data_IF_957953092475
#
_entry.id   IF_957953092475
#
_cell.length_a   1.000
_cell.length_b   1.000
_cell.length_c   1.000
_cell.angle_alpha   90.00
_cell.angle_beta   90.00
_cell.angle_gamma   90.00
#
_symmetry.space_group_name_H-M   'P 1'
#
loop_
_entity.id
_entity.type
_entity.pdbx_description
1 polymer ?
#
# COMPACT_ATOMS: atom_id res chain seq x y z
N UNK A 1 25.72 -17.76 62.03
CA UNK A 1 26.16 -16.40 61.49
C UNK A 1 26.02 -17.72 60.01
N UNK A 2 25.05 -17.39 59.11
CA UNK A 2 24.28 -18.30 58.47
C UNK A 2 24.27 -16.75 56.85
N UNK A 3 25.98 -16.93 56.19
CA UNK A 3 25.54 -16.35 55.34
C UNK A 3 24.57 -16.35 53.76
N UNK A 4 23.48 -15.11 54.07
CA UNK A 4 22.36 -15.14 53.00
C UNK A 4 23.45 -13.92 52.28
N UNK A 5 23.56 -14.47 51.03
CA UNK A 5 24.13 -13.41 49.82
C UNK A 5 24.67 -13.86 48.62
N UNK A 6 24.24 -14.35 48.00
CA UNK A 6 24.52 -14.35 46.50
C UNK A 6 23.39 -15.09 45.64
N UNK A 7 22.40 -16.20 46.20
CA UNK A 7 21.23 -16.54 45.23
C UNK A 7 19.92 -15.27 44.95
N UNK A 8 19.92 -14.28 46.11
CA UNK A 8 18.91 -13.79 45.93
C UNK A 8 18.84 -12.71 44.70
N UNK A 9 20.12 -12.53 44.31
CA UNK A 9 20.71 -11.44 43.48
C UNK A 9 19.85 -11.75 41.84
N UNK A 10 20.46 -13.08 42.03
CA UNK A 10 20.29 -14.15 40.55
C UNK A 10 18.23 -14.40 40.08
N UNK A 11 17.87 -14.57 41.31
CA UNK A 11 16.80 -14.77 41.19
C UNK A 11 15.73 -13.27 41.02
N UNK A 12 15.89 -12.24 41.12
CA UNK A 12 15.10 -11.00 40.83
C UNK A 12 15.47 -10.60 39.73
N UNK A 13 16.56 -10.99 39.20
CA UNK A 13 16.59 -10.55 37.98
C UNK A 13 16.20 -11.66 36.46
N UNK A 14 15.92 -12.56 37.09
CA UNK A 14 15.12 -13.77 36.27
C UNK A 14 13.78 -13.48 35.52
N UNK A 15 13.04 -13.04 37.41
CA UNK A 15 11.93 -12.97 37.40
C UNK A 15 11.50 -11.08 36.81
N UNK A 16 12.77 -10.39 37.07
CA UNK A 16 12.43 -9.42 35.90
C UNK A 16 12.16 -9.31 34.55
N UNK A 17 13.16 -10.26 34.04
CA UNK A 17 13.08 -10.78 32.86
C UNK A 17 11.97 -11.64 32.17
N UNK A 18 11.22 -12.02 33.14
CA UNK A 18 10.20 -12.80 32.57
C UNK A 18 8.71 -12.05 32.79
N UNK A 19 8.83 -11.07 33.82
CA UNK A 19 7.75 -9.72 33.72
C UNK A 19 7.49 -8.90 32.74
N UNK A 20 9.08 -8.70 32.17
CA UNK A 20 8.92 -7.57 30.94
C UNK A 20 8.78 -9.08 29.86
N UNK A 21 9.08 -9.76 29.59
CA UNK A 21 8.31 -10.48 28.26
C UNK A 21 6.95 -10.76 28.42
N UNK A 22 6.35 -11.13 29.79
CA UNK A 22 4.80 -11.25 29.80
C UNK A 22 3.86 -10.40 29.46
N UNK A 23 4.94 -8.49 29.94
CA UNK A 23 4.01 -7.44 29.54
C UNK A 23 4.14 -7.36 28.35
N UNK A 24 4.99 -7.69 27.42
CA UNK A 24 4.89 -7.37 25.91
C UNK A 24 4.26 -8.35 25.45
N UNK A 25 3.98 -9.57 25.72
CA UNK A 25 3.41 -10.79 25.13
C UNK A 25 1.84 -9.95 25.28
N UNK A 26 1.35 -10.26 26.49
CA UNK A 26 0.21 -9.68 26.93
C UNK A 26 -0.66 -7.92 26.89
N UNK A 27 0.54 -7.28 26.15
CA UNK A 27 0.10 -6.12 25.16
C UNK A 27 -0.18 -6.28 23.48
N UNK A 28 0.49 -7.14 23.45
CA UNK A 28 0.40 -7.59 21.93
C UNK A 28 -0.70 -8.52 21.48
N UNK A 29 -1.11 -9.40 22.70
CA UNK A 29 -1.93 -9.93 22.38
C UNK A 29 -3.40 -9.15 22.61
N UNK A 30 -3.43 -7.89 23.84
CA UNK A 30 -4.43 -7.16 23.83
C UNK A 30 -4.33 -6.30 22.57
N UNK A 31 -3.92 -6.03 21.56
CA UNK A 31 -3.49 -5.04 20.61
C UNK A 31 -4.01 -5.94 19.16
N UNK A 32 -3.64 -7.31 19.46
CA UNK A 32 -4.71 -8.34 18.40
C UNK A 32 -5.98 -8.42 18.61
N UNK A 33 -6.26 -8.37 20.07
CA UNK A 33 -7.68 -8.54 20.03
C UNK A 33 -8.67 -7.15 19.41
N UNK A 34 -7.88 -5.93 19.85
CA UNK A 34 -8.37 -5.14 19.94
C UNK A 34 -8.54 -4.68 17.70
N UNK A 35 -7.78 -4.89 17.35
CA UNK A 35 -7.41 -5.08 15.59
C UNK A 35 -8.89 -6.53 15.07
N UNK A 36 -8.97 -7.20 15.49
CA UNK A 36 -9.80 -8.54 14.69
C UNK A 36 -11.25 -7.74 15.43
N UNK A 37 -11.30 -7.33 16.27
CA UNK A 37 -12.99 -6.84 16.67
C UNK A 37 -13.37 -5.52 16.61
N UNK A 38 -12.28 -5.04 15.87
CA UNK A 38 -12.31 -3.59 15.46
C UNK A 38 -13.73 -3.06 14.97
N UNK A 39 -15.02 -2.59 15.70
CA UNK A 39 -16.69 -2.52 14.83
C UNK A 39 -16.63 -1.99 13.27
N UNK A 40 -15.57 -1.00 12.94
CA UNK A 40 -15.03 -0.52 11.58
C UNK A 40 -14.69 -1.61 10.27
N UNK A 41 -14.43 -2.86 10.76
CA UNK A 41 -14.57 -3.89 10.02
C UNK A 41 -15.53 -4.93 9.61
N UNK A 42 -17.26 -3.90 10.37
CA UNK A 42 -18.38 -4.75 10.20
C UNK A 42 -19.57 -3.47 9.67
N UNK A 43 -19.77 -3.92 8.10
CA UNK A 43 -20.86 -3.04 7.66
C UNK A 43 -22.29 -2.74 8.83
N UNK A 44 -22.12 -3.59 10.20
CA UNK A 44 -23.41 -2.90 10.83
C UNK A 44 -22.96 -1.54 11.55
N UNK A 45 -21.76 -0.61 11.67
CA UNK A 45 -21.08 0.34 12.17
C UNK A 45 -21.26 0.99 11.04
N UNK A 46 -20.93 1.13 10.02
CA UNK A 46 -20.96 1.80 8.96
C UNK A 46 -22.64 2.45 8.66
N UNK A 47 -23.64 1.54 8.31
CA UNK A 47 -24.68 1.08 9.18
C UNK A 47 -25.20 1.57 6.44
N UNK A 48 -26.12 1.46 6.23
CA UNK A 48 -26.34 1.54 5.29
C UNK A 48 -27.03 2.89 4.21
N UNK A 49 -26.71 4.38 5.21
CA UNK A 49 -27.20 5.55 4.19
C UNK A 49 -26.04 5.67 3.40
N UNK A 50 -25.04 5.40 3.77
CA UNK A 50 -23.61 5.66 2.52
C UNK A 50 -24.23 5.40 0.83
N UNK A 51 -25.03 3.94 0.67
CA UNK A 51 -25.28 4.10 -0.13
C UNK A 51 -26.65 4.79 -1.02
N UNK A 52 -26.71 5.46 -0.48
CA UNK A 52 -27.75 6.51 -0.45
C UNK A 52 -26.59 7.93 -1.88
N UNK A 53 -25.95 7.73 -1.52
CA UNK A 53 -24.83 8.84 -2.25
C UNK A 53 -24.04 7.99 -3.31
N UNK A 54 -23.47 8.97 -4.13
CA UNK A 54 -22.80 8.51 -5.33
C UNK A 54 -21.40 8.00 -4.84
N UNK A 55 -21.00 7.16 -4.80
CA UNK A 55 -19.27 6.65 -4.57
C UNK A 55 -18.38 8.17 -4.58
N UNK A 56 -18.57 8.76 -5.40
CA UNK A 56 -17.68 9.61 -5.56
C UNK A 56 -18.10 11.11 -4.52
N UNK A 57 -19.41 10.85 -3.94
CA UNK A 57 -19.40 11.66 -2.92
C UNK A 57 -19.48 11.18 -1.61
N UNK A 58 -18.79 9.93 -1.12
CA UNK A 58 -18.63 9.54 -0.51
C UNK A 58 -17.44 9.65 0.47
N UNK A 59 -17.29 10.95 0.48
CA UNK A 59 -16.10 11.50 1.12
C UNK A 59 -16.13 11.96 2.45
N UNK A 60 -15.61 11.85 3.69
CA UNK A 60 -15.84 12.39 4.93
C UNK A 60 -14.65 12.14 5.78
N UNK A 61 -15.13 13.31 7.28
CA UNK A 61 -14.27 13.08 8.07
C UNK A 61 -13.66 11.44 8.28
N UNK A 62 -12.72 10.86 8.95
CA UNK A 62 -12.58 9.68 9.58
C UNK A 62 -13.11 9.77 10.88
N UNK A 63 -13.79 8.75 11.30
CA UNK A 63 -14.75 8.54 12.43
C UNK A 63 -13.80 7.75 13.53
N UNK A 64 -13.65 8.31 14.86
CA UNK A 64 -12.33 8.39 15.80
C UNK A 64 -12.13 6.03 15.73
N UNK A 65 -13.44 5.62 16.29
CA UNK A 65 -13.50 4.09 15.72
C UNK A 65 -12.06 4.19 14.42
N UNK A 66 -12.16 4.38 13.78
CA UNK A 66 -11.43 4.13 12.51
C UNK A 66 -9.56 4.45 12.77
N UNK A 67 -9.80 5.56 13.61
CA UNK A 67 -8.39 6.42 13.76
C UNK A 67 -7.73 5.33 14.86
N UNK A 68 -8.33 4.93 15.92
CA UNK A 68 -7.86 4.41 17.10
C UNK A 68 -7.65 3.15 16.03
N UNK A 69 -8.23 2.42 15.36
CA UNK A 69 -7.74 1.18 14.52
C UNK A 69 -6.53 1.61 13.57
N UNK A 70 -6.29 2.81 13.13
CA UNK A 70 -5.60 2.83 12.12
C UNK A 70 -3.55 3.23 13.22
N UNK A 71 -4.38 4.04 14.24
CA UNK A 71 -3.01 4.25 15.32
C UNK A 71 -2.55 3.17 15.73
N UNK A 72 -3.39 1.62 16.10
CA UNK A 72 -2.89 0.63 16.63
C UNK A 72 -1.98 -0.15 15.56
N UNK A 73 -2.68 -0.21 14.67
CA UNK A 73 -1.84 -0.90 13.11
C UNK A 73 -0.33 -0.32 12.84
N UNK A 74 -0.45 1.42 12.88
CA UNK A 74 1.09 2.55 12.99
C UNK A 74 1.93 1.43 13.66
N UNK A 75 1.75 1.20 14.94
CA UNK A 75 1.68 1.44 16.56
C UNK A 75 3.02 -0.23 16.29
N UNK A 76 2.07 -1.22 15.89
CA UNK A 76 1.91 -2.65 15.56
C UNK A 76 3.40 -2.65 14.30
N UNK A 77 3.48 -1.90 12.85
CA UNK A 77 4.40 -2.11 12.41
C UNK A 77 5.70 -0.94 12.49
N UNK A 78 5.73 -0.13 13.65
CA UNK A 78 6.66 0.82 14.09
C UNK A 78 6.68 1.98 13.69
N UNK A 79 5.89 2.50 12.72
CA UNK A 79 5.03 3.98 12.92
C UNK A 79 5.12 4.79 13.96
N UNK A 80 5.25 5.94 14.08
CA UNK A 80 4.94 7.06 15.12
C UNK A 80 3.92 7.83 14.78
N UNK A 81 3.55 7.60 13.72
CA UNK A 81 2.38 8.72 13.17
C UNK A 81 1.14 8.28 14.09
N UNK A 82 0.29 8.88 14.23
CA UNK A 82 -0.85 8.56 15.15
C UNK A 82 -1.91 10.03 14.25
N UNK A 83 -2.82 9.39 13.21
CA UNK A 83 -3.91 9.96 12.46
C UNK A 83 -5.00 10.50 13.23
N UNK A 84 -4.85 11.68 12.73
CA UNK A 84 -6.08 13.18 13.63
C UNK A 84 -7.16 12.81 12.18
N UNK A 85 -8.66 13.62 12.75
CA UNK A 85 -9.20 14.43 11.67
C UNK A 85 -8.82 15.03 11.13
N UNK A 86 -8.99 14.81 9.38
CA UNK A 86 -9.01 16.07 8.39
C UNK A 86 -10.24 16.41 7.65
N UNK A 87 -10.62 17.34 7.44
CA UNK A 87 -11.49 17.72 6.59
C UNK A 87 -10.95 17.51 5.00
N UNK A 88 -11.59 16.30 4.24
CA UNK A 88 -11.91 16.24 2.78
C UNK A 88 -11.21 17.33 2.08
N UNK A 89 -10.29 17.33 1.33
CA UNK A 89 -9.44 18.45 0.28
C UNK A 89 -11.08 18.79 -0.93
N UNK A 90 -10.76 19.81 -1.74
CA UNK A 90 -11.33 19.94 -2.69
C UNK A 90 -10.98 18.65 -3.95
N UNK A 91 -9.72 18.91 -4.00
CA UNK A 91 -8.94 17.74 -5.00
C UNK A 91 -9.44 16.18 -4.39
N UNK A 92 -9.82 15.63 -3.28
CA UNK A 92 -10.38 14.72 -3.37
C UNK A 92 -11.40 14.17 -4.34
N UNK A 93 -12.41 15.20 -3.91
CA UNK A 93 -13.53 15.26 -5.21
C UNK A 93 -13.28 15.22 -6.24
N UNK A 94 -12.57 16.73 -6.83
CA UNK A 94 -12.23 16.47 -8.17
C UNK A 94 -11.16 15.08 -9.17
N UNK A 95 -10.56 14.52 -7.83
CA UNK A 95 -9.87 13.65 -8.30
C UNK A 95 -10.82 12.22 -8.97
N UNK A 96 -12.02 11.93 -7.69
CA UNK A 96 -12.97 10.85 -7.39
C UNK A 96 -13.93 11.49 -8.56
N UNK A 97 -14.32 12.45 -9.34
CA UNK A 97 -15.15 12.93 -10.33
C UNK A 97 -14.49 12.68 -11.64
N UNK A 98 -12.85 13.06 -11.81
CA UNK A 98 -12.21 12.21 -12.75
C UNK A 98 -12.04 10.91 -13.21
N UNK A 99 -11.88 10.31 -11.74
CA UNK A 99 -12.22 8.92 -12.09
C UNK A 99 -13.52 8.00 -12.41
N UNK A 100 -14.26 8.64 -11.73
CA UNK A 100 -15.41 8.64 -12.31
C UNK A 100 -16.34 8.55 -14.06
N UNK A 101 -15.43 9.80 -14.91
CA UNK A 101 -15.28 9.87 -16.16
C UNK A 101 -14.64 9.17 -16.74
N UNK A 102 -13.71 8.67 -16.46
CA UNK A 102 -12.30 7.78 -16.66
C UNK A 102 -12.61 6.16 -16.93
N UNK A 103 -13.41 6.19 -15.90
CA UNK A 103 -13.30 4.17 -15.29
C UNK A 103 -14.46 3.16 -16.04
N UNK A 104 -14.12 2.46 -16.20
CA UNK A 104 -14.69 1.29 -17.12
C UNK A 104 -15.85 0.74 -16.00
N UNK A 105 -17.13 0.91 -17.24
CA UNK A 105 -18.62 0.53 -16.34
C UNK A 105 -18.06 -0.48 -15.14
N UNK A 106 -17.67 -1.46 -15.51
CA UNK A 106 -17.56 -3.00 -14.11
C UNK A 106 -17.04 -2.42 -13.13
N UNK A 107 -16.17 -1.77 -12.81
CA UNK A 107 -15.59 -0.82 -11.70
C UNK A 107 -16.10 0.23 -11.11
N UNK A 108 -17.50 1.05 -11.90
CA UNK A 108 -18.05 2.13 -11.13
C UNK A 108 -19.12 1.56 -10.41
N UNK A 109 -19.23 0.59 -11.23
CA UNK A 109 -20.45 -0.41 -10.14
C UNK A 109 -19.75 -0.86 -9.31
N UNK A 110 -18.86 -1.74 -9.04
CA UNK A 110 -17.98 -2.17 -8.09
C UNK A 110 -18.17 -0.88 -6.82
N UNK A 111 -17.62 -0.31 -7.38
CA UNK A 111 -17.09 1.17 -6.35
C UNK A 111 -19.09 1.75 -5.44
N UNK A 112 -19.23 2.03 -6.55
CA UNK A 112 -20.78 2.19 -6.25
C UNK A 112 -21.62 1.44 -5.53
N UNK A 113 -21.30 0.09 -5.13
CA UNK A 113 -21.70 -1.12 -4.66
C UNK A 113 -21.39 -1.54 -3.05
N UNK A 114 -19.93 -1.50 -3.46
CA UNK A 114 -19.13 -1.89 -2.51
C UNK A 114 -17.74 -0.81 -2.04
N UNK A 115 -17.66 0.73 -1.83
CA UNK A 115 -16.62 1.41 -1.74
C UNK A 115 -18.00 2.26 -0.36
N UNK A 116 -17.73 2.19 0.65
CA UNK A 116 -18.46 2.63 1.78
C UNK A 116 -17.81 3.84 1.68
N UNK A 117 -16.53 3.93 2.18
CA UNK A 117 -16.44 6.03 1.70
C UNK A 117 -15.06 5.86 2.08
N UNK A 118 -14.36 7.09 1.48
CA UNK A 118 -13.31 7.81 1.35
C UNK A 118 -12.74 8.82 2.83
N UNK A 119 -12.15 8.63 3.29
CA UNK A 119 -11.56 8.97 4.71
C UNK A 119 -10.57 10.03 4.38
N UNK A 120 -10.45 11.14 5.19
CA UNK A 120 -9.96 12.10 5.10
C UNK A 120 -8.99 12.19 6.44
N UNK A 121 -7.84 11.82 6.74
CA UNK A 121 -7.09 12.23 7.51
C UNK A 121 -5.65 13.06 7.82
N UNK A 122 -5.30 13.32 8.77
CA UNK A 122 -3.49 13.66 9.03
C UNK A 122 -2.80 12.96 9.75
N UNK A 123 -1.89 12.50 9.41
CA UNK A 123 -0.52 12.05 10.69
C UNK A 123 -1.00 10.65 10.02
N UNK A 124 -0.82 9.70 8.90
CA UNK A 124 -1.44 8.76 8.12
C UNK A 124 -0.05 7.56 8.37
N UNK A 125 0.96 8.46 8.60
CA UNK A 125 2.22 7.53 8.13
C UNK A 125 2.51 7.01 6.80
N UNK A 126 1.80 7.47 5.76
CA UNK A 126 1.85 7.05 4.38
C UNK A 126 1.05 7.95 3.51
N UNK A 127 0.49 7.70 2.49
CA UNK A 127 -0.71 8.72 1.62
C UNK A 127 -1.85 7.89 1.55
N UNK A 128 -2.03 7.17 1.81
CA UNK A 128 -3.20 6.71 1.72
C UNK A 128 -3.39 5.16 2.48
N UNK A 129 -3.97 4.71 2.37
CA UNK A 129 -5.09 3.38 3.10
C UNK A 129 -6.18 2.37 2.85
N UNK A 130 -6.02 0.91 2.74
CA UNK A 130 -7.32 0.85 2.50
C UNK A 130 -7.45 -0.20 3.42
N UNK A 131 -8.93 -0.66 3.56
CA UNK A 131 -9.00 -1.40 4.38
C UNK A 131 -10.31 -2.08 4.19
N UNK A 132 -11.04 -3.46 4.48
CA UNK A 132 -12.47 -4.47 4.26
C UNK A 132 -12.98 -3.40 5.18
N UNK A 133 -14.26 -4.15 4.87
CA UNK A 133 -15.26 -3.72 5.36
C UNK A 133 -15.91 -5.34 5.49
N UNK A 134 -16.26 -6.47 5.99
CA UNK A 134 -17.49 -7.21 6.21
C UNK A 134 -18.76 -7.02 6.16
N UNK A 135 -19.24 -7.83 5.09
CA UNK A 135 -21.20 -7.44 4.86
C UNK A 135 -21.54 -8.33 5.79
N UNK A 136 -23.04 -7.96 5.65
CA UNK A 136 -23.72 -8.86 6.82
C UNK A 136 -23.56 -10.61 7.00
N UNK A 137 -22.52 -11.06 5.42
CA UNK A 137 -22.58 -12.48 5.70
C UNK A 137 -21.32 -13.06 5.87
N UNK A 138 -20.57 -11.92 6.52
CA UNK A 138 -19.10 -11.53 7.01
C UNK A 138 -18.22 -12.14 5.86
N UNK A 139 -18.79 -11.79 4.71
CA UNK A 139 -17.60 -11.79 3.19
C UNK A 139 -16.91 -10.38 3.52
N UNK A 140 -15.76 -10.41 3.16
CA UNK A 140 -14.95 -9.00 2.50
C UNK A 140 -15.07 -8.84 1.58
N UNK A 141 -16.83 -8.01 0.93
CA UNK A 141 -17.43 -8.09 0.08
C UNK A 141 -17.11 -6.31 0.04
N UNK A 142 -16.62 -5.83 1.27
CA UNK A 142 -16.79 -4.37 0.80
C UNK A 142 -15.69 -3.88 1.73
N UNK A 143 -15.46 -2.13 1.03
CA UNK A 143 -13.94 -1.34 2.16
C UNK A 143 -14.29 0.16 2.05
N UNK A 144 -13.69 0.73 2.42
CA UNK A 144 -13.30 1.93 2.79
C UNK A 144 -11.53 2.30 1.92
N UNK A 145 -11.66 3.29 2.09
CA UNK A 145 -9.98 4.13 1.39
C UNK A 145 -9.97 5.31 2.35
N UNK A 146 -8.89 5.76 3.34
CA UNK A 146 -8.40 6.78 3.74
C UNK A 146 -7.02 7.61 3.05
N UNK A 147 -6.72 8.87 3.33
CA UNK A 147 -5.85 9.40 2.75
C UNK A 147 -5.82 10.58 3.43
N UNK A 148 -4.40 11.16 3.39
CA UNK A 148 -3.94 11.78 4.39
C UNK A 148 -3.70 13.13 3.64
N UNK A 149 -4.69 14.22 4.15
CA UNK A 149 -4.78 15.49 3.49
C UNK A 149 -3.07 16.63 3.74
N UNK A 150 -3.05 16.18 4.92
CA UNK A 150 -1.97 17.24 5.22
C UNK A 150 -0.58 16.68 4.40
N UNK A 151 -0.21 15.62 3.91
CA UNK A 151 1.02 15.29 2.99
C UNK A 151 0.47 15.80 0.76
N UNK A 152 -1.11 15.41 0.83
CA UNK A 152 -1.40 15.59 -0.48
C UNK A 152 -0.97 16.71 -0.80
N UNK A 153 -1.69 18.22 0.40
CA UNK A 153 -2.11 19.41 -0.06
C UNK A 153 -0.74 20.04 -0.83
N UNK A 154 0.09 19.45 -0.21
CA UNK A 154 1.41 20.14 -0.75
C UNK A 154 2.53 19.54 -1.66
N UNK A 155 1.60 19.08 -2.33
CA UNK A 155 2.77 18.19 -3.31
C UNK A 155 2.16 18.32 -4.80
N UNK A 156 2.26 18.52 -5.83
CA UNK A 156 1.77 18.33 -7.21
C UNK A 156 2.07 16.87 -7.39
N UNK A 157 1.68 16.41 -8.46
CA UNK A 157 1.64 14.96 -9.22
C UNK A 157 3.19 14.38 -9.15
N UNK A 158 4.28 14.93 -10.06
CA UNK A 158 5.30 14.55 -9.96
C UNK A 158 6.14 14.76 -8.66
N UNK A 159 5.75 15.64 -8.02
CA UNK A 159 6.41 16.12 -6.15
C UNK A 159 5.89 15.18 -5.59
N UNK A 160 4.63 14.38 -5.34
CA UNK A 160 4.60 13.49 -4.64
C UNK A 160 5.48 12.17 -5.08
N UNK A 161 4.95 12.01 -6.39
CA UNK A 161 4.98 10.75 -7.04
C UNK A 161 7.35 10.43 -6.68
N UNK A 162 8.24 11.62 -6.83
CA UNK A 162 9.53 11.77 -6.70
C UNK A 162 9.61 11.30 -5.09
N UNK A 163 9.29 12.00 -4.01
CA UNK A 163 9.39 11.92 -3.11
C UNK A 163 8.78 10.57 -2.46
N UNK A 164 7.72 9.82 -2.91
CA UNK A 164 7.10 8.78 -2.24
C UNK A 164 8.23 7.79 -3.13
N UNK A 165 8.65 7.97 -4.51
CA UNK A 165 10.39 7.38 -5.00
C UNK A 165 11.01 6.65 -4.20
N UNK A 166 11.79 7.63 -3.57
CA UNK A 166 12.87 8.30 -3.11
C UNK A 166 12.62 7.98 -1.45
N UNK A 167 11.55 7.73 -0.87
CA UNK A 167 11.32 6.59 0.61
C UNK A 167 11.62 5.61 0.61
N UNK A 168 11.35 5.04 -0.59
CA UNK A 168 12.32 3.30 -0.58
C UNK A 168 13.84 3.26 -0.41
N UNK A 169 14.22 4.41 -0.10
CA UNK A 169 15.84 4.55 0.05
C UNK A 169 16.35 5.18 1.18
N UNK A 170 17.03 4.95 1.88
CA UNK A 170 18.09 5.91 2.71
C UNK A 170 18.44 7.05 2.27
N UNK A 171 18.62 7.89 2.67
CA UNK A 171 19.48 9.36 2.04
C UNK A 171 21.02 9.62 2.30
N UNK A 172 21.26 8.68 2.83
CA UNK A 172 22.73 7.76 3.77
C UNK A 172 23.97 8.36 2.29
N UNK A 173 23.75 8.62 1.38
CA UNK A 173 24.37 8.00 0.17
C UNK A 173 25.71 9.89 0.48
N UNK A 174 27.03 9.14 -0.06
CA UNK A 174 27.68 10.20 -0.35
C UNK A 174 27.92 10.45 -1.95
N UNK A 175 27.52 9.72 -2.94
CA UNK A 175 27.06 9.92 -4.87
C UNK A 175 26.36 10.91 -4.69
N UNK A 176 26.56 12.06 -5.37
CA UNK A 176 25.14 12.52 -6.83
C UNK A 176 24.20 12.10 -7.11
N UNK A 177 23.71 10.79 -6.65
CA UNK A 177 22.80 10.30 -7.54
C UNK A 177 21.48 10.72 -6.74
N UNK A 178 20.23 11.12 -7.50
CA UNK A 178 19.20 11.23 -7.42
C UNK A 178 17.83 10.80 -8.58
N UNK A 179 16.41 10.14 -7.60
CA UNK A 179 15.72 9.69 -8.64
C UNK A 179 14.61 10.62 -8.65
N UNK A 180 13.80 11.12 -9.86
CA UNK A 180 12.96 11.91 -9.81
C UNK A 180 11.49 10.99 -10.52
N UNK A 181 10.21 11.45 -10.18
CA UNK A 181 9.16 10.54 -11.15
C UNK A 181 8.91 11.73 -11.90
N UNK A 182 8.31 11.07 -12.87
CA UNK A 182 6.85 11.97 -13.38
C UNK A 182 6.05 11.36 -14.13
N UNK A 183 4.43 11.23 -13.49
CA UNK A 183 2.95 10.56 -13.42
C UNK A 183 2.32 11.52 -14.46
N UNK A 184 2.47 12.46 -14.76
CA UNK A 184 2.01 13.80 -15.56
C UNK A 184 3.24 15.10 -16.31
N UNK A 185 2.12 15.50 -17.32
CA UNK A 185 3.06 16.70 -17.83
C UNK A 185 1.86 18.02 -17.53
N UNK A 186 2.68 18.78 -17.90
CA UNK A 186 2.30 20.55 -17.75
C UNK A 186 1.28 20.27 -18.71
N UNK A 187 0.23 21.15 -18.03
CA UNK A 187 -0.36 21.72 -16.69
C UNK A 187 -0.75 20.53 -15.98
N UNK A 188 -1.11 19.09 -16.17
CA UNK A 188 -1.65 18.21 -15.22
C UNK A 188 -0.92 18.27 -13.90
N UNK A 189 0.07 18.67 -13.95
CA UNK A 189 1.23 18.52 -12.50
C UNK A 189 0.12 19.10 -11.64
N UNK A 190 -0.66 18.42 -10.89
CA UNK A 190 -1.28 18.95 -9.67
C UNK A 190 -1.17 18.15 -8.72
N UNK A 191 -1.84 19.02 -7.31
CA UNK A 191 -2.33 17.93 -6.03
C UNK A 191 -3.64 16.85 -6.56
N UNK A 192 -4.29 17.07 -7.71
CA UNK A 192 -5.71 16.67 -7.96
C UNK A 192 -5.53 15.41 -8.86
N UNK A 193 -4.54 15.47 -9.15
CA UNK A 193 -3.59 14.26 -10.44
C UNK A 193 -2.95 13.80 -9.18
N UNK A 194 -2.28 14.18 -8.25
CA UNK A 194 -1.71 13.75 -7.54
C UNK A 194 -2.38 12.47 -6.54
N UNK A 195 -3.85 13.15 -6.07
CA UNK A 195 -4.38 12.39 -5.54
C UNK A 195 -5.20 11.00 -5.97
N UNK A 196 -5.18 11.96 -7.51
CA UNK A 196 -5.78 10.49 -8.48
C UNK A 196 -5.08 9.25 -8.75
N UNK A 197 -3.85 9.87 -8.43
CA UNK A 197 -2.93 8.27 -8.97
C UNK A 197 -2.90 7.57 -7.64
N UNK A 198 -3.26 8.25 -6.36
CA UNK A 198 -2.71 7.47 -4.93
C UNK A 198 -4.29 6.95 -4.88
N UNK A 199 -5.61 7.07 -5.51
CA UNK A 199 -6.93 6.80 -5.26
C UNK A 199 -7.10 5.21 -6.45
N UNK A 200 -6.06 5.58 -7.24
CA UNK A 200 -5.76 4.26 -7.99
C UNK A 200 -5.10 3.34 -7.58
N UNK A 201 -4.11 3.60 -6.70
CA UNK A 201 -3.49 2.64 -5.80
C UNK A 201 -4.40 2.10 -4.51
N UNK A 202 -5.21 2.74 -3.89
CA UNK A 202 -5.81 2.24 -3.21
C UNK A 202 -7.17 1.37 -3.28
N UNK A 203 -7.51 1.70 -4.74
CA UNK A 203 -8.57 1.13 -5.52
C UNK A 203 -8.18 -0.10 -6.08
N UNK A 204 -6.67 -0.37 -6.29
CA UNK A 204 -6.03 -1.60 -6.81
C UNK A 204 -6.15 -2.62 -5.48
N UNK A 205 -5.90 -1.96 -4.09
CA UNK A 205 -5.81 -3.15 -2.97
C UNK A 205 -7.74 -3.16 -2.55
N UNK A 206 -8.49 -2.17 -2.51
CA UNK A 206 -10.03 -2.39 -2.51
C UNK A 206 -10.98 -3.38 -3.77
N UNK A 207 -9.98 -3.09 -5.31
CA UNK A 207 -10.41 -4.15 -5.42
C UNK A 207 -10.46 -5.54 -5.95
N UNK A 208 -8.55 -5.32 -5.68
CA UNK A 208 -8.13 -7.20 -5.49
C UNK A 208 -8.89 -7.57 -4.42
N UNK A 209 -9.18 -7.37 -3.44
CA UNK A 209 -9.94 -7.95 -2.25
C UNK A 209 -11.53 -7.93 -2.69
N UNK A 210 -11.71 -7.11 -2.99
CA UNK A 210 -13.82 -7.49 -3.50
C UNK A 210 -14.43 -8.59 -4.64
N UNK A 211 -12.69 -8.66 -5.36
CA UNK A 211 -13.16 -9.26 -6.96
C UNK A 211 -12.50 -10.07 -6.07
N UNK A 212 -11.77 -10.60 -5.86
CA UNK A 212 -10.54 -12.02 -4.81
C UNK A 212 -9.70 -12.15 -6.06
N UNK A 213 -9.05 -11.38 -6.80
CA UNK A 213 -8.09 -11.05 -7.25
C UNK A 213 -6.58 -11.56 -6.74
N UNK A 214 -6.58 -11.21 -5.47
CA UNK A 214 -6.01 -11.62 -3.91
C UNK A 214 -6.20 -12.40 -2.92
N UNK A 215 -5.43 -12.81 -2.25
CA UNK A 215 -5.32 -13.37 -0.81
C UNK A 215 -6.28 -11.98 0.10
N UNK A 216 -6.70 -12.61 1.12
CA UNK A 216 -7.38 -11.78 2.41
C UNK A 216 -5.90 -11.74 3.01
N UNK A 217 -5.57 -10.42 2.78
CA UNK A 217 -4.23 -9.77 4.09
C UNK A 217 -4.95 -9.91 5.96
N UNK A 218 -6.00 -9.94 5.86
CA UNK A 218 -6.75 -10.39 7.50
C UNK A 218 -6.49 -11.71 7.57
N UNK A 219 -6.82 -12.77 6.69
CA UNK A 219 -6.53 -14.21 7.48
C UNK A 219 -4.61 -14.35 6.65
N UNK A 220 -4.12 -13.67 6.24
CA UNK A 220 -2.74 -13.34 6.38
C UNK A 220 -2.05 -13.20 7.62
N UNK A 221 -2.99 -11.69 8.07
CA UNK A 221 -2.39 -11.24 9.69
C UNK A 221 -2.16 -12.64 10.75
N UNK A 222 -3.78 -13.25 10.78
CA UNK A 222 -3.45 -14.12 11.74
C UNK A 222 -2.95 -15.63 11.37
N UNK A 223 -2.97 -16.07 10.29
CA UNK A 223 -2.32 -17.45 9.72
C UNK A 223 -0.62 -17.58 9.27
N UNK A 224 -0.38 -15.98 8.80
CA UNK A 224 0.87 -16.16 7.91
C UNK A 224 0.78 -17.07 6.85
N UNK A 225 -0.41 -17.06 6.36
CA UNK A 225 -0.02 -18.13 5.10
C UNK A 225 -0.62 -17.07 4.28
N UNK A 226 -0.64 -17.45 2.94
CA UNK A 226 -0.81 -16.79 1.81
C UNK A 226 -1.27 -17.62 0.96
N UNK A 227 -2.80 -18.48 0.65
CA UNK A 227 -3.20 -18.52 -0.70
C UNK A 227 -3.01 -18.26 -1.73
N UNK A 228 -2.28 -19.12 -2.68
CA UNK A 228 -1.45 -19.44 -3.91
C UNK A 228 -2.28 -19.37 -5.00
N UNK A 229 -3.07 -19.97 -4.41
CA UNK A 229 -4.35 -19.89 -5.93
C UNK A 229 -4.87 -19.02 -6.74
N UNK A 230 -4.66 -17.59 -6.46
CA UNK A 230 -4.71 -16.36 -6.88
C UNK A 230 -4.58 -16.47 -7.93
N UNK A 231 -4.89 -16.28 -9.66
CA UNK A 231 -4.10 -16.19 -10.90
C UNK A 231 -3.22 -14.92 -11.31
N UNK A 232 -3.51 -13.90 -10.36
CA UNK A 232 -2.29 -12.69 -10.64
C UNK A 232 -1.31 -13.27 -9.81
N UNK A 233 -1.30 -13.03 -8.41
CA UNK A 233 -0.07 -13.19 -7.77
C UNK A 233 0.86 -14.98 -8.56
N UNK A 234 0.00 -15.83 -9.15
CA UNK A 234 0.63 -16.88 -9.71
C UNK A 234 2.17 -16.45 -10.82
N UNK A 235 1.82 -15.35 -11.29
CA UNK A 235 2.54 -14.59 -12.41
C UNK A 235 4.17 -14.48 -11.76
N UNK A 236 4.15 -13.79 -10.75
CA UNK A 236 5.19 -12.82 -10.20
C UNK A 236 5.82 -13.61 -8.87
N UNK A 237 4.96 -14.08 -7.87
CA UNK A 237 4.82 -14.66 -6.61
C UNK A 237 4.52 -16.53 -6.71
N UNK A 238 5.43 -16.95 -5.66
CA UNK A 238 5.65 -18.46 -5.65
C UNK A 238 5.44 -18.40 -3.57
N UNK A 239 5.05 -19.91 -3.81
CA UNK A 239 5.15 -20.46 -2.37
C UNK A 239 6.63 -21.58 -2.38
N UNK A 240 7.44 -21.06 -1.41
CA UNK A 240 8.08 -22.22 -1.04
C UNK A 240 8.08 -23.33 -0.43
N UNK A 241 8.50 -24.75 -0.22
CA UNK A 241 8.29 -25.65 0.53
C UNK A 241 7.89 -25.45 2.22
N UNK A 242 8.52 -24.54 2.31
CA UNK A 242 7.85 -24.04 4.01
C UNK A 242 6.70 -23.17 4.16
N UNK A 243 6.37 -22.95 2.75
CA UNK A 243 5.13 -22.41 3.03
C UNK A 243 5.28 -20.57 2.95
N UNK A 244 6.43 -19.97 2.70
CA UNK A 244 6.39 -19.00 2.66
C UNK A 244 6.28 -18.29 1.18
N UNK A 245 5.93 -16.95 1.23
CA UNK A 245 5.63 -16.73 -0.37
C UNK A 245 7.24 -15.78 -0.55
N UNK A 246 7.39 -16.35 -1.88
CA UNK A 246 8.94 -15.39 -1.81
C UNK A 246 8.75 -14.55 -3.73
N UNK A 247 8.92 -13.77 -3.78
CA UNK A 247 9.02 -13.62 -5.97
C UNK A 247 9.85 -14.39 -6.50
N UNK A 248 9.64 -14.66 -7.47
CA UNK A 248 10.32 -15.35 -8.63
C UNK A 248 11.25 -14.59 -9.15
N UNK A 249 11.37 -13.07 -8.69
CA UNK A 249 12.61 -12.48 -9.42
C UNK A 249 13.48 -11.88 -7.90
N UNK A 250 13.49 -12.58 -6.84
CA UNK A 250 14.23 -12.55 -5.56
C UNK A 250 15.71 -12.93 -5.85
N UNK A 251 16.24 -13.77 -6.39
CA UNK A 251 17.68 -13.49 -7.01
C UNK A 251 17.69 -12.81 -8.18
N UNK A 252 16.96 -12.10 -8.63
CA UNK A 252 17.27 -10.92 -9.90
C UNK A 252 17.77 -9.75 -9.40
N UNK A 253 16.28 -9.35 -8.67
CA UNK A 253 16.40 -8.01 -7.89
C UNK A 253 17.19 -7.67 -6.53
N UNK A 254 18.14 -6.81 -6.72
CA UNK A 254 18.95 -6.81 -5.24
C UNK A 254 18.48 -6.55 -4.05
N UNK A 255 18.29 -7.35 -3.26
CA UNK A 255 17.52 -6.52 -1.78
C UNK A 255 16.27 -6.22 -2.12
N UNK A 256 15.46 -7.38 -2.66
CA UNK A 256 13.90 -6.94 -3.34
C UNK A 256 13.30 -7.03 -2.04
N UNK A 257 13.28 -8.13 -1.41
CA UNK A 257 12.77 -7.96 0.27
C UNK A 257 12.62 -6.79 1.51
N UNK A 258 13.92 -6.30 1.24
CA UNK A 258 14.02 -4.48 1.46
C UNK A 258 13.31 -3.56 1.21
N UNK A 259 12.64 -3.35 -0.34
CA UNK A 259 12.02 -2.42 -0.62
C UNK A 259 11.08 -2.54 0.35
N UNK A 260 10.64 -0.96 1.07
CA UNK A 260 9.50 -0.45 1.86
C UNK A 260 9.07 0.69 1.49
N UNK A 261 8.22 0.99 1.29
CA UNK A 261 7.62 2.64 1.04
C UNK A 261 7.46 3.02 1.93
N UNK A 262 8.16 4.75 2.62
CA UNK A 262 7.48 5.57 3.39
C UNK A 262 9.04 5.17 4.55
N UNK A 263 10.29 3.87 4.08
CA UNK A 263 11.32 3.37 5.45
C UNK A 263 12.46 5.02 5.21
N UNK A 264 12.44 5.75 4.38
CA UNK A 264 13.24 6.57 4.65
C UNK A 264 14.74 6.12 4.63
N UNK A 265 14.91 7.05 5.94
CA UNK A 265 16.30 6.95 6.67
C UNK A 265 16.32 5.40 7.11
N UNK A 266 15.54 4.72 7.18
CA UNK A 266 14.77 3.29 8.32
C UNK A 266 15.48 2.35 6.95
N UNK A 267 14.88 2.91 6.07
CA UNK A 267 15.72 1.85 4.51
C UNK A 267 16.70 1.10 4.54
N UNK A 268 16.51 -0.38 4.73
CA UNK A 268 18.23 -1.07 4.26
C UNK A 268 18.20 -0.88 2.89
N UNK A 269 18.05 -0.15 2.09
CA UNK A 269 18.71 -0.19 0.84
C UNK A 269 19.24 1.98 0.69
N UNK A 270 20.52 1.72 0.44
CA UNK A 270 21.08 2.74 0.46
C UNK A 270 20.98 3.50 -1.22
N UNK A 271 20.64 4.38 -1.13
CA UNK A 271 20.82 5.19 -2.67
C UNK A 271 21.92 4.69 -3.71
N UNK A 272 23.13 4.50 -3.97
CA UNK A 272 23.74 3.73 -4.22
C UNK A 272 22.86 2.33 -5.20
N UNK A 273 22.02 1.77 -4.93
CA UNK A 273 21.64 0.90 -5.07
C UNK A 273 19.99 1.15 -6.33
N UNK A 274 19.76 2.62 -6.35
CA UNK A 274 18.97 3.00 -6.85
C UNK A 274 19.26 2.22 -8.43
N UNK A 275 20.78 2.79 -9.40
CA UNK A 275 20.97 2.45 -10.29
C UNK A 275 20.90 0.62 -10.57
N UNK A 276 21.11 -0.24 -9.43
CA UNK A 276 21.38 -1.66 -9.79
C UNK A 276 20.02 -2.23 -9.41
N UNK A 277 19.42 -1.63 -8.44
CA UNK A 277 17.47 -2.21 -8.68
C UNK A 277 17.03 -2.01 -9.94
N UNK A 278 16.88 -0.35 -10.37
CA UNK A 278 15.86 -0.12 -11.45
C UNK A 278 16.68 -0.94 -12.92
N UNK A 279 17.95 -1.05 -13.08
CA UNK A 279 18.10 -1.32 -14.01
C UNK A 279 18.03 -3.41 -14.21
N UNK A 280 18.17 -4.10 -13.07
CA UNK A 280 17.45 -5.30 -12.90
C UNK A 280 16.04 -5.61 -13.21
N UNK A 281 15.14 -4.43 -12.54
CA UNK A 281 13.58 -4.90 -12.27
C UNK A 281 13.49 -4.22 -13.65
N UNK A 282 13.91 -3.54 -14.90
CA UNK A 282 13.02 -2.87 -15.91
C UNK A 282 13.27 -4.21 -16.78
N UNK A 283 14.91 -5.13 -16.63
CA UNK A 283 15.15 -5.70 -17.90
C UNK A 283 14.67 -7.40 -17.54
N UNK A 284 14.72 -7.55 -16.27
CA UNK A 284 14.40 -9.22 -16.17
C UNK A 284 13.32 -9.72 -14.71
N UNK A 285 12.39 -7.96 -14.53
CA UNK A 285 10.95 -8.62 -14.12
C UNK A 285 10.00 -8.09 -14.57
N UNK A 286 8.40 -8.81 -14.42
CA UNK A 286 6.98 -8.58 -14.44
C UNK A 286 6.53 -6.95 -13.42
N UNK A 287 7.68 -7.06 -13.00
CA UNK A 287 7.41 -5.95 -11.92
C UNK A 287 7.15 -3.95 -12.45
N UNK A 288 5.32 -3.48 -12.91
CA UNK A 288 5.58 -2.57 -13.37
C UNK A 288 6.26 -1.24 -13.09
N UNK A 289 6.41 -1.47 -11.26
CA UNK A 289 7.16 -0.50 -10.64
C UNK A 289 7.83 -1.00 -9.63
N UNK A 290 8.55 -0.13 -8.79
CA UNK A 290 9.33 -0.47 -7.61
C UNK A 290 8.42 -0.83 -6.56
N UNK A 291 7.34 -0.21 -6.47
CA UNK A 291 5.99 -0.51 -5.29
C UNK A 291 5.54 -1.85 -5.68
N UNK A 292 5.36 -2.24 -7.12
CA UNK A 292 4.89 -3.66 -6.98
C UNK A 292 5.84 -4.53 -6.37
N UNK A 293 7.09 -4.44 -6.19
CA UNK A 293 7.94 -5.27 -5.82
C UNK A 293 7.91 -5.66 -4.60
N UNK A 294 7.06 -4.56 -3.70
CA UNK A 294 7.01 -5.07 -1.83
C UNK A 294 6.28 -6.36 -1.60
N UNK A 295 5.45 -6.90 -1.81
CA UNK A 295 4.66 -7.97 -2.07
C UNK A 295 3.20 -8.48 -2.50
N UNK A 296 2.54 -9.19 -2.70
CA UNK A 296 1.93 -9.70 -3.68
C UNK A 296 0.29 -9.29 -3.68
N UNK A 297 0.03 -7.89 -2.21
CA UNK A 297 -0.88 -7.36 -2.81
C UNK A 297 -0.22 -6.13 -3.01
N UNK A 298 0.50 -5.27 -3.54
CA UNK A 298 1.30 -4.23 -3.41
C UNK A 298 1.10 -4.12 -5.11
N UNK A 299 1.97 -5.25 -5.22
CA UNK A 299 2.06 -5.76 -6.77
C UNK A 299 0.83 -5.65 -7.37
N UNK A 300 -0.15 -6.01 -6.89
CA UNK A 300 -1.74 -6.13 -7.76
C UNK A 300 -2.32 -4.48 -7.68
N UNK A 301 -2.36 -4.12 -6.42
CA UNK A 301 -2.21 -2.52 -6.49
C UNK A 301 -1.92 -1.51 -7.83
N UNK A 302 -0.52 -1.65 -7.32
CA UNK A 302 -0.04 -0.86 -8.67
C UNK A 302 0.53 -1.18 -9.83
N UNK A 303 -0.10 -2.91 -10.01
CA UNK A 303 -0.11 -2.85 -11.70
C UNK A 303 -1.64 -3.09 -11.94
N UNK A 304 -2.66 -2.75 -11.34
CA UNK A 304 -3.67 -1.75 -11.24
C UNK A 304 -3.69 -0.65 -11.68
N UNK A 305 -3.01 0.48 -10.51
CA UNK A 305 -2.97 1.87 -10.57
C UNK A 305 -1.53 2.21 -12.09
N UNK A 306 -1.00 1.30 -12.41
CA UNK A 306 -0.08 1.73 -13.62
C UNK A 306 -0.76 1.46 -14.56
N UNK A 307 -1.59 0.16 -14.83
CA UNK A 307 -2.51 -0.36 -16.23
C UNK A 307 -3.10 1.01 -16.58
N UNK A 308 -3.85 1.10 -15.56
CA UNK A 308 -4.99 1.89 -15.45
C UNK A 308 -3.99 3.29 -15.95
N UNK A 309 -3.50 4.01 -15.41
CA UNK A 309 -3.16 5.61 -15.41
C UNK A 309 -2.33 5.25 -16.65
N UNK A 310 -1.46 4.60 -17.24
CA UNK A 310 -1.24 4.39 -18.51
C UNK A 310 -1.41 3.96 -19.79
N UNK A 311 -2.04 2.68 -19.43
CA UNK A 311 -2.92 2.16 -20.62
C UNK A 311 -4.03 2.51 -20.88
N UNK A 312 -4.99 2.54 -20.07
CA UNK A 312 -6.36 2.87 -20.25
C UNK A 312 -6.70 4.83 -20.17
N UNK A 313 -5.97 5.14 -18.79
CA UNK A 313 -5.47 6.92 -20.18
C UNK A 313 -4.81 7.64 -20.65
N UNK A 314 -3.80 6.52 -20.78
CA UNK A 314 -2.86 7.31 -21.97
C UNK A 314 -1.85 8.14 -20.91
N UNK A 315 -1.57 8.47 -19.94
CA UNK A 315 -0.98 9.02 -18.96
C UNK A 315 0.50 8.74 -19.06
N UNK A 316 1.52 10.07 -18.69
CA UNK A 316 2.74 9.30 -18.61
C UNK A 316 3.00 8.82 -17.51
N UNK A 317 4.21 7.79 -17.25
CA UNK A 317 4.73 7.42 -16.45
C UNK A 317 6.21 7.23 -16.62
N UNK A 318 7.03 7.83 -15.89
CA UNK A 318 8.80 7.05 -16.05
C UNK A 318 9.29 7.48 -14.66
N UNK A 319 10.29 6.99 -13.94
CA UNK A 319 11.47 6.98 -13.66
C UNK A 319 12.84 7.33 -14.09
N UNK A 320 13.16 8.89 -13.47
CA UNK A 320 14.17 9.52 -14.24
C UNK A 320 15.55 9.18 -13.03
N UNK A 321 16.52 8.49 -13.79
CA UNK A 321 17.48 8.22 -12.55
C UNK A 321 18.77 9.27 -12.92
N UNK A 322 19.08 9.58 -12.13
CA UNK A 322 20.44 11.27 -12.24
C UNK A 322 21.57 10.92 -11.52
N UNK A 323 22.68 11.23 -12.15
CA UNK A 323 24.18 11.25 -11.50
C UNK A 323 24.51 12.95 -12.09
N UNK A 324 25.23 13.40 -10.77
CA UNK A 324 26.00 14.45 -10.86
C UNK A 324 24.61 15.67 -11.54
N UNK A 325 23.41 15.31 -11.46
CA UNK A 325 22.17 16.20 -11.79
C UNK A 325 22.09 16.38 -13.13
N UNK A 326 22.79 14.61 -14.02
CA UNK A 326 22.28 14.91 -15.39
C UNK A 326 21.54 13.50 -15.74
N UNK A 327 20.48 13.69 -16.28
CA UNK A 327 19.50 12.26 -16.45
C UNK A 327 20.39 11.17 -17.31
N UNK A 328 20.70 10.03 -16.55
CA UNK A 328 21.24 9.03 -17.06
C UNK A 328 20.76 7.86 -17.53
N UNK A 329 19.43 7.67 -17.04
CA UNK A 329 18.59 6.90 -17.41
C UNK A 329 17.02 7.23 -17.29
N UNK A 330 16.40 6.83 -18.41
CA UNK A 330 14.39 7.20 -18.29
C UNK A 330 13.87 5.14 -18.47
N UNK A 331 12.96 5.22 -17.21
CA UNK A 331 12.53 3.70 -17.19
C UNK A 331 11.35 4.32 -17.23
N UNK A 332 10.77 3.87 -18.48
CA UNK A 332 8.56 3.79 -18.68
C UNK A 332 8.21 2.47 -17.86
N UNK A 333 7.03 2.30 -17.76
CA UNK A 333 6.27 1.49 -17.65
C UNK A 333 6.32 0.07 -18.47
N UNK A 334 6.52 -0.91 -18.22
CA UNK A 334 6.47 -2.63 -18.60
C UNK A 334 4.92 -2.87 -19.96
N UNK A 335 4.33 -2.07 -19.45
CA UNK A 335 3.28 -2.33 -20.13
C UNK A 335 2.79 -3.17 -21.73
N UNK A 336 3.83 -2.36 -22.35
CA UNK A 336 4.25 -3.03 -23.89
C UNK A 336 5.21 -3.82 -23.96
N UNK A 337 6.31 -3.87 -22.94
CA UNK A 337 7.33 -4.73 -23.07
C UNK A 337 7.16 -6.13 -22.67
N UNK A 338 7.61 -7.59 -23.66
CA UNK A 338 7.60 -8.52 -23.35
C UNK A 338 7.51 -8.78 -21.64
N UNK A 339 8.17 -8.84 -20.68
CA UNK A 339 8.52 -9.33 -19.89
C UNK A 339 7.17 -8.66 -18.94
N UNK A 340 6.07 -8.27 -19.14
CA UNK A 340 4.89 -7.81 -18.75
C UNK A 340 3.88 -8.26 -19.62
N UNK A 341 3.96 -9.28 -20.62
CA UNK A 341 2.91 -9.54 -21.74
C UNK A 341 2.22 -10.36 -20.69
N UNK A 342 2.12 -11.12 -19.64
CA UNK A 342 0.98 -12.50 -18.81
C UNK A 342 0.20 -11.04 -17.93
N UNK A 343 0.75 -10.45 -17.29
CA UNK A 343 0.19 -9.23 -16.09
C UNK A 343 -0.68 -8.51 -16.99
N UNK A 344 -0.13 -7.97 -18.36
CA UNK A 344 -0.88 -7.11 -19.19
C UNK A 344 -2.07 -8.26 -19.63
N UNK A 345 -1.99 -9.29 -20.22
CA UNK A 345 -3.24 -9.68 -20.48
C UNK A 345 -3.97 -10.26 -19.63
N UNK A 346 -3.46 -10.72 -18.58
CA UNK A 346 -4.87 -10.22 -16.96
C UNK A 346 -4.74 -9.39 -17.04
N UNK A 347 -4.71 -8.50 -16.87
CA UNK A 347 -5.34 -7.02 -16.78
C UNK A 347 -6.58 -6.63 -17.51
N UNK A 348 -5.89 -6.65 -19.14
CA UNK A 348 -7.62 -6.41 -20.05
C UNK A 348 -8.37 -7.15 -19.87
N UNK A 349 -8.02 -8.19 -19.34
CA UNK A 349 -9.50 -9.40 -19.00
C UNK A 349 -9.72 -8.75 -18.18
N UNK A 350 -9.05 -8.54 -16.73
CA UNK A 350 -9.85 -8.48 -15.61
C UNK A 350 -10.46 -6.82 -15.50
N UNK A 351 -10.17 -5.92 -15.67
CA UNK A 351 -10.69 -4.99 -16.15
C UNK A 351 -12.25 -4.95 -16.99
N UNK A 352 -12.10 -5.93 -17.89
CA UNK A 352 -13.33 -6.03 -19.02
C UNK A 352 -14.41 -6.92 -17.84
N UNK A 353 -13.87 -7.44 -17.26
CA UNK A 353 -14.87 -8.35 -16.12
C UNK A 353 -14.22 -8.82 -15.35
N UNK A 354 -14.44 -8.04 -13.55
CA UNK A 354 -13.92 -7.82 -12.63
C UNK A 354 -14.32 -8.94 -12.27
N UNK A 355 -14.13 -10.06 -11.35
CA UNK A 355 -14.37 -11.16 -10.36
C UNK A 355 -15.12 -12.90 -11.40
N UNK A 356 -14.79 -12.77 -12.06
CA UNK A 356 -15.50 -13.42 -12.99
C UNK A 356 -14.20 -14.82 -13.53
#
# INVERSE_FOLDING_TARGET
MIVIGDRFRVFVLVIGLLLVSVSCSTKMTALNEKFEKNPTLSIQYWGEDWRKKSWTQRVSVAPDELLRKISAENIKQGFVEQPVKAEPLPEFYEALQALDADMPQPLKSLLQERLVGVFAVNGLGGTGYTEVVYDSKGEENLGIIVLDASVLKSRTANEWASWKENSFFNSGNTENISLRMAIEEEPKDTVANAVRYILLHEMGHFFGMVTKAHSSWIEWSETKQIAMNYPFAQLTWIQDPTGEVRSRFDGVIPGRQHIKAYANEKSALDHSSVFPIYTKMSRFSSFPSLASAQDPWEDFADSFATYFHTVISGRPWRVILEKDGKPVKVIGTCWDEERCMFKRAFMRKWFEKPGV
#
